data_IF_367291977860
#
_entry.id   IF_367291977860
#
_cell.length_a   1.000
_cell.length_b   1.000
_cell.length_c   1.000
_cell.angle_alpha   90.00
_cell.angle_beta   90.00
_cell.angle_gamma   90.00
#
_symmetry.space_group_name_H-M   'P 1'
#
loop_
_entity.id
_entity.type
_entity.pdbx_description
1 polymer ?
#
# COMPACT_ATOMS: atom_id res chain seq x y z
N UNK A 1 -53.48 59.16 21.77
CA UNK A 1 -53.09 57.61 21.92
C UNK A 1 -53.58 57.45 20.01
N UNK A 2 -52.25 57.55 19.49
CA UNK A 2 -52.40 57.29 18.06
C UNK A 2 -51.84 56.29 18.16
N UNK A 3 -53.15 55.22 17.30
CA UNK A 3 -52.97 54.04 16.96
C UNK A 3 -52.30 53.68 15.53
N UNK A 4 -51.04 53.42 15.41
CA UNK A 4 -50.23 53.26 14.05
C UNK A 4 -50.72 52.09 13.67
N UNK A 5 -51.58 51.97 12.82
CA UNK A 5 -52.03 50.74 12.40
C UNK A 5 -51.04 50.13 11.40
N UNK A 6 -50.86 48.63 11.03
CA UNK A 6 -49.09 48.72 10.82
C UNK A 6 -50.00 46.82 9.56
N UNK A 7 -49.13 46.88 8.28
CA UNK A 7 -49.88 45.66 7.57
C UNK A 7 -49.80 44.33 8.38
N UNK A 8 -50.74 43.70 8.57
CA UNK A 8 -50.47 42.11 9.01
C UNK A 8 -50.38 41.54 7.55
N UNK A 9 -48.82 40.23 7.90
CA UNK A 9 -47.97 39.27 7.32
C UNK A 9 -48.82 38.80 6.69
N UNK A 10 -50.26 37.96 6.80
CA UNK A 10 -50.87 36.90 6.73
C UNK A 10 -52.20 37.20 5.98
N UNK A 11 -52.66 38.34 6.67
CA UNK A 11 -54.38 38.98 5.83
C UNK A 11 -54.02 40.22 5.30
N UNK A 12 -52.63 40.84 4.87
CA UNK A 12 -52.23 41.43 4.21
C UNK A 12 -53.31 43.46 4.78
N UNK A 13 -53.79 43.24 5.68
CA UNK A 13 -54.76 44.51 5.86
C UNK A 13 -54.35 44.79 7.03
N UNK A 14 -54.21 46.15 6.93
CA UNK A 14 -54.14 47.81 8.01
C UNK A 14 -54.61 47.43 9.39
N UNK A 15 -54.15 46.84 10.54
CA UNK A 15 -54.55 46.62 11.72
C UNK A 15 -53.60 46.74 12.90
N UNK A 16 -54.42 46.77 14.04
CA UNK A 16 -53.20 46.62 15.44
C UNK A 16 -52.67 45.43 15.07
N UNK A 17 -51.30 45.47 14.82
CA UNK A 17 -50.90 44.19 14.64
C UNK A 17 -49.17 43.85 15.84
N UNK A 18 -48.80 42.66 16.28
CA UNK A 18 -47.95 42.18 17.26
C UNK A 18 -47.02 41.47 16.50
N UNK A 19 -45.91 41.88 16.79
CA UNK A 19 -44.44 41.22 15.89
C UNK A 19 -44.27 40.04 17.18
N UNK A 20 -44.06 39.24 16.02
CA UNK A 20 -43.53 37.68 16.81
C UNK A 20 -41.77 37.66 16.89
N UNK A 21 -41.62 37.41 18.02
CA UNK A 21 -39.78 38.09 17.83
C UNK A 21 -39.18 36.82 17.36
N UNK A 22 -39.63 35.94 17.14
CA UNK A 22 -39.28 34.13 16.69
C UNK A 22 -39.63 34.76 15.55
N UNK A 23 -40.05 35.00 14.05
CA UNK A 23 -40.27 35.22 12.93
C UNK A 23 -40.13 36.49 12.48
N UNK A 24 -39.85 37.41 13.25
CA UNK A 24 -39.91 38.53 12.94
C UNK A 24 -41.08 39.92 12.04
N UNK A 25 -41.84 39.12 11.87
CA UNK A 25 -43.03 39.27 11.58
C UNK A 25 -44.48 39.85 12.15
N UNK A 26 -44.89 40.84 11.54
CA UNK A 26 -46.49 41.77 12.11
C UNK A 26 -47.58 40.84 12.18
N UNK A 27 -48.26 40.38 13.22
CA UNK A 27 -49.81 39.71 12.41
C UNK A 27 -50.54 40.51 13.32
N UNK A 28 -52.03 40.53 12.99
CA UNK A 28 -53.04 41.01 14.06
C UNK A 28 -53.38 39.85 14.15
N UNK A 29 -53.87 40.21 15.83
CA UNK A 29 -54.28 39.11 17.19
C UNK A 29 -55.04 37.81 16.51
N UNK A 30 -55.90 37.68 15.50
CA UNK A 30 -56.55 36.56 15.12
C UNK A 30 -55.29 35.48 14.20
N UNK A 31 -54.54 36.24 13.27
CA UNK A 31 -53.14 35.99 12.54
C UNK A 31 -52.16 34.88 13.36
N UNK A 32 -52.30 36.28 14.84
CA UNK A 32 -50.84 35.78 15.47
C UNK A 32 -51.43 34.27 16.37
N UNK A 33 -52.50 34.08 16.74
CA UNK A 33 -53.35 33.25 17.25
C UNK A 33 -53.06 31.57 16.62
N UNK A 34 -53.30 32.07 15.80
CA UNK A 34 -53.37 30.61 14.27
C UNK A 34 -51.39 30.38 14.09
N UNK A 35 -50.53 31.40 13.91
CA UNK A 35 -49.53 31.38 13.78
C UNK A 35 -48.97 30.74 14.96
N UNK A 36 -49.40 30.76 16.26
CA UNK A 36 -49.33 30.38 17.63
C UNK A 36 -49.64 29.01 17.41
N UNK A 37 -50.98 28.77 17.43
CA UNK A 37 -51.31 27.23 17.18
C UNK A 37 -50.50 26.21 16.36
N UNK A 38 -49.63 26.84 15.20
CA UNK A 38 -49.18 26.07 14.12
C UNK A 38 -47.88 25.68 15.10
N UNK A 39 -47.73 26.73 15.80
CA UNK A 39 -45.98 26.49 16.47
C UNK A 39 -45.81 25.61 17.69
N UNK A 40 -47.47 25.84 18.08
CA UNK A 40 -47.84 24.66 19.20
C UNK A 40 -47.75 23.22 18.44
N UNK A 41 -48.40 22.68 17.64
CA UNK A 41 -48.37 21.82 17.09
C UNK A 41 -47.37 20.47 16.54
N UNK A 42 -46.17 21.73 15.95
CA UNK A 42 -44.86 21.74 15.91
C UNK A 42 -44.16 21.20 16.90
N UNK A 43 -44.62 22.16 18.38
CA UNK A 43 -44.03 21.63 19.68
C UNK A 43 -44.60 20.22 20.39
N UNK A 44 -45.60 19.44 20.03
CA UNK A 44 -46.40 18.50 20.44
C UNK A 44 -45.80 17.01 19.27
N UNK A 45 -45.45 17.56 17.99
CA UNK A 45 -44.59 16.36 17.27
C UNK A 45 -42.98 16.34 17.87
N UNK A 46 -42.67 17.93 18.53
CA UNK A 46 -41.20 17.20 18.95
C UNK A 46 -41.43 16.24 20.17
N UNK A 47 -42.03 16.66 20.90
CA UNK A 47 -42.37 15.96 22.11
C UNK A 47 -42.60 14.59 21.93
N UNK A 48 -43.28 14.35 20.97
CA UNK A 48 -43.89 12.78 20.84
C UNK A 48 -42.61 11.73 20.35
N UNK A 49 -41.49 12.97 19.50
CA UNK A 49 -40.41 11.87 18.87
C UNK A 49 -39.69 11.96 20.26
N UNK A 50 -39.68 12.79 21.36
CA UNK A 50 -38.45 12.82 22.18
C UNK A 50 -39.28 11.60 22.82
N UNK A 51 -40.19 11.27 23.18
CA UNK A 51 -40.55 10.53 24.29
C UNK A 51 -40.46 8.91 23.51
N UNK A 52 -41.02 9.10 22.05
CA UNK A 52 -40.17 7.45 21.37
C UNK A 52 -39.31 7.55 21.50
N UNK A 53 -38.38 8.14 20.94
CA UNK A 53 -36.77 8.03 21.23
C UNK A 53 -36.25 7.84 22.89
N UNK A 54 -36.79 8.20 23.74
CA UNK A 54 -36.73 7.78 25.35
C UNK A 54 -37.04 6.48 25.83
N UNK A 55 -38.01 5.77 24.97
CA UNK A 55 -38.25 4.67 25.36
C UNK A 55 -37.95 3.50 24.78
N UNK A 56 -37.42 3.92 23.45
CA UNK A 56 -36.59 3.00 22.59
C UNK A 56 -35.19 2.67 23.51
N UNK A 57 -34.67 3.76 23.63
CA UNK A 57 -33.09 3.87 24.60
C UNK A 57 -33.25 3.42 25.89
N UNK A 58 -34.69 3.67 26.35
CA UNK A 58 -34.42 2.72 28.06
C UNK A 58 -34.98 1.05 27.77
N UNK A 59 -35.20 0.96 26.95
CA UNK A 59 -35.66 -0.97 26.68
C UNK A 59 -34.41 -0.93 26.05
N UNK A 60 -33.66 -0.50 25.25
CA UNK A 60 -32.51 -0.95 24.35
C UNK A 60 -30.96 -0.60 24.93
N UNK A 61 -31.18 -0.54 26.54
CA UNK A 61 -29.92 -0.35 26.92
C UNK A 61 -28.80 -0.96 26.87
N UNK A 62 -27.55 -1.11 26.16
CA UNK A 62 -26.83 -2.03 25.54
C UNK A 62 -26.07 -2.23 26.42
N UNK A 63 -25.90 -3.51 26.94
CA UNK A 63 -24.82 -4.18 27.59
C UNK A 63 -23.69 -3.75 26.90
N UNK A 64 -22.21 -2.71 27.82
CA UNK A 64 -20.72 -2.68 27.06
C UNK A 64 -19.97 -3.20 25.91
N UNK A 65 -21.09 -4.94 26.22
CA UNK A 65 -20.55 -6.19 25.49
C UNK A 65 -20.67 -6.03 24.39
N UNK A 66 -21.93 -5.61 23.71
CA UNK A 66 -22.67 -5.43 22.60
C UNK A 66 -21.77 -4.28 21.41
N UNK A 67 -21.09 -3.71 22.32
CA UNK A 67 -20.51 -2.80 20.62
C UNK A 67 -20.02 -3.45 19.86
N UNK A 68 -20.52 -3.53 18.70
CA UNK A 68 -19.98 -4.09 17.28
C UNK A 68 -18.71 -3.60 17.06
N UNK A 69 -17.64 -2.74 17.95
CA UNK A 69 -16.18 -2.61 17.66
C UNK A 69 -15.53 -3.59 18.74
N UNK A 70 -16.14 -3.86 19.79
CA UNK A 70 -15.44 -5.09 20.71
C UNK A 70 -15.24 -6.35 19.62
N UNK A 71 -16.43 -6.87 18.93
CA UNK A 71 -16.48 -8.18 17.65
C UNK A 71 -15.27 -7.65 16.50
N UNK A 72 -15.71 -6.27 16.01
CA UNK A 72 -14.38 -5.91 14.84
C UNK A 72 -13.28 -5.88 15.64
N UNK A 73 -12.65 -5.68 16.83
CA UNK A 73 -11.34 -6.09 17.20
C UNK A 73 -10.75 -7.05 17.79
N UNK A 74 -12.02 -8.05 17.95
CA UNK A 74 -11.65 -9.58 18.43
C UNK A 74 -11.30 -10.72 16.08
N UNK A 75 -12.32 -10.00 15.84
CA UNK A 75 -12.11 -10.23 14.47
C UNK A 75 -11.08 -9.84 13.83
N UNK A 76 -10.26 -8.95 14.42
CA UNK A 76 -9.18 -8.33 13.78
C UNK A 76 -7.30 -8.93 14.55
N UNK A 77 -8.03 -9.39 15.63
CA UNK A 77 -6.82 -10.00 16.79
C UNK A 77 -6.91 -11.43 16.08
N UNK A 78 -8.25 -11.96 15.54
CA UNK A 78 -8.35 -13.46 15.03
C UNK A 78 -7.28 -13.40 13.82
N UNK A 79 -7.81 -12.43 12.56
CA UNK A 79 -7.31 -12.81 11.40
C UNK A 79 -5.58 -12.10 11.33
N UNK A 80 -5.52 -11.19 12.34
CA UNK A 80 -3.77 -10.45 12.61
C UNK A 80 -2.67 -12.04 12.63
N UNK A 81 -3.37 -12.93 14.61
CA UNK A 81 -2.38 -13.89 14.32
C UNK A 81 -2.71 -14.93 13.23
N UNK A 82 -3.69 -15.43 12.39
CA UNK A 82 -3.77 -16.42 11.18
C UNK A 82 -2.98 -15.72 10.29
N UNK A 83 -2.56 -14.43 9.90
CA UNK A 83 -1.63 -14.05 8.90
C UNK A 83 -0.14 -14.60 9.45
N UNK A 84 0.12 -14.42 10.24
CA UNK A 84 1.64 -14.44 10.91
C UNK A 84 1.59 -15.95 11.15
N UNK A 85 0.50 -16.75 11.28
CA UNK A 85 0.95 -18.15 11.47
C UNK A 85 0.95 -18.55 10.10
N UNK A 86 0.39 -18.13 9.19
CA UNK A 86 0.65 -18.52 7.55
C UNK A 86 1.71 -18.05 7.24
N UNK A 87 2.53 -16.63 7.21
CA UNK A 87 3.48 -16.23 6.62
C UNK A 87 4.92 -16.98 7.50
N UNK A 88 4.74 -17.77 8.59
CA UNK A 88 5.54 -18.28 9.48
C UNK A 88 5.59 -19.93 8.45
N UNK A 89 4.32 -20.34 8.27
CA UNK A 89 4.50 -21.54 7.55
C UNK A 89 4.92 -21.50 6.00
N UNK A 90 4.54 -20.47 5.30
CA UNK A 90 4.95 -20.31 3.66
C UNK A 90 6.56 -19.74 4.16
N UNK A 91 6.88 -19.57 5.05
CA UNK A 91 8.64 -19.69 5.10
C UNK A 91 9.33 -21.06 5.12
N UNK A 92 8.45 -21.34 6.10
CA UNK A 92 9.06 -22.75 6.09
C UNK A 92 8.75 -23.64 5.06
N UNK A 93 7.89 -23.86 3.94
CA UNK A 93 7.61 -24.22 3.25
C UNK A 93 9.07 -23.97 1.82
N UNK A 94 9.37 -22.47 1.67
CA UNK A 94 10.05 -22.17 0.89
C UNK A 94 11.32 -22.42 1.47
N UNK A 95 11.99 -22.58 2.91
CA UNK A 95 13.21 -23.51 3.58
C UNK A 95 13.48 -24.91 2.97
N UNK A 96 11.99 -25.56 2.88
CA UNK A 96 12.06 -27.15 2.64
C UNK A 96 12.38 -27.14 1.03
N UNK A 97 11.71 -26.30 0.40
CA UNK A 97 11.80 -26.12 -1.37
C UNK A 97 13.43 -26.02 -1.52
N UNK A 98 13.53 -24.67 -1.10
CA UNK A 98 15.11 -24.22 -1.33
C UNK A 98 16.19 -25.72 -0.95
N UNK A 99 16.53 -25.91 0.15
CA UNK A 99 17.14 -27.23 0.58
C UNK A 99 16.84 -28.37 -0.31
N UNK A 100 15.88 -28.83 -1.00
CA UNK A 100 15.50 -29.71 -1.77
C UNK A 100 16.25 -29.57 -3.24
N UNK A 101 15.83 -28.26 -3.82
CA UNK A 101 16.84 -27.76 -5.03
C UNK A 101 18.01 -27.94 -4.72
N UNK A 102 18.71 -27.27 -4.08
CA UNK A 102 20.03 -27.76 -3.04
C UNK A 102 20.76 -29.05 -3.69
N UNK A 103 19.78 -30.49 -3.23
CA UNK A 103 20.03 -32.06 -2.73
C UNK A 103 19.99 -32.13 -4.25
N UNK A 104 18.54 -31.85 -5.35
CA UNK A 104 18.92 -32.13 -6.76
C UNK A 104 19.82 -31.64 -7.29
N UNK A 105 20.45 -30.29 -7.07
CA UNK A 105 21.54 -29.84 -7.73
C UNK A 105 22.57 -30.62 -7.93
N UNK A 106 23.16 -31.26 -6.16
CA UNK A 106 24.13 -31.81 -5.93
C UNK A 106 23.95 -33.70 -6.31
N UNK A 107 22.47 -34.16 -6.31
CA UNK A 107 22.67 -35.33 -6.87
C UNK A 107 22.81 -35.37 -8.28
N UNK A 108 22.77 -34.56 -9.47
CA UNK A 108 22.57 -34.28 -10.92
C UNK A 108 24.08 -33.98 -10.81
N UNK A 109 24.59 -33.32 -10.45
CA UNK A 109 26.31 -33.37 -10.31
C UNK A 109 26.97 -34.45 -10.40
N UNK A 110 26.70 -35.09 -8.75
CA UNK A 110 27.21 -36.62 -8.51
C UNK A 110 26.96 -37.77 -9.64
N UNK A 111 25.71 -37.76 -10.64
CA UNK A 111 25.61 -38.20 -11.63
C UNK A 111 26.33 -38.09 -13.19
N UNK A 112 26.71 -36.36 -13.10
CA UNK A 112 27.50 -35.97 -13.99
C UNK A 112 28.97 -36.66 -13.82
N UNK A 113 29.48 -36.46 -12.73
CA UNK A 113 30.86 -37.02 -12.24
C UNK A 113 31.00 -38.35 -12.30
N UNK A 114 29.74 -39.24 -11.97
CA UNK A 114 29.72 -40.40 -12.33
C UNK A 114 29.86 -41.13 -13.41
N UNK A 115 29.37 -40.58 -14.82
CA UNK A 115 29.24 -40.87 -16.18
C UNK A 115 30.70 -39.92 -16.32
N UNK A 116 31.33 -39.34 -16.29
CA UNK A 116 32.51 -38.84 -16.72
C UNK A 116 33.66 -40.02 -15.62
N UNK A 117 33.52 -40.32 -15.03
CA UNK A 117 33.98 -41.52 -14.21
C UNK A 117 34.23 -42.47 -15.05
N UNK A 118 33.22 -43.01 -15.33
CA UNK A 118 32.94 -44.43 -16.40
C UNK A 118 33.24 -44.20 -18.12
N UNK A 119 33.65 -42.64 -18.38
CA UNK A 119 34.26 -42.73 -19.80
C UNK A 119 35.25 -42.88 -19.67
N UNK A 120 36.48 -42.14 -18.72
CA UNK A 120 37.76 -42.05 -18.32
C UNK A 120 38.06 -43.50 -18.27
N UNK A 121 37.27 -44.66 -17.57
CA UNK A 121 37.31 -45.79 -17.34
C UNK A 121 37.86 -47.05 -18.25
N UNK A 122 36.70 -46.63 -19.32
CA UNK A 122 35.81 -47.26 -20.05
C UNK A 122 37.00 -47.10 -21.62
N UNK A 123 37.38 -45.90 -21.76
CA UNK A 123 38.45 -45.01 -22.62
C UNK A 123 39.52 -45.53 -22.61
N UNK A 124 39.98 -45.66 -21.28
CA UNK A 124 41.69 -46.23 -20.39
C UNK A 124 42.51 -44.67 -20.55
N UNK A 125 41.38 -43.53 -20.82
CA UNK A 125 42.37 -42.53 -20.93
C UNK A 125 42.59 -41.65 -19.38
N UNK A 126 42.70 -42.78 -18.55
CA UNK A 126 43.36 -41.67 -17.02
C UNK A 126 44.61 -41.61 -17.61
N UNK A 127 44.96 -40.52 -16.55
CA UNK A 127 46.29 -39.60 -16.70
C UNK A 127 46.33 -39.12 -15.47
N UNK A 128 47.18 -38.70 -15.00
CA UNK A 128 47.18 -37.79 -13.38
C UNK A 128 46.17 -36.71 -13.53
N UNK A 129 46.20 -35.66 -14.39
CA UNK A 129 45.31 -34.20 -14.76
C UNK A 129 44.06 -35.04 -14.94
N UNK A 130 43.38 -35.98 -15.97
CA UNK A 130 42.12 -36.58 -15.26
C UNK A 130 41.44 -36.69 -14.00
N UNK A 131 42.56 -37.38 -13.14
CA UNK A 131 42.45 -38.21 -11.73
C UNK A 131 42.44 -36.66 -10.71
N UNK A 132 43.32 -35.87 -11.15
CA UNK A 132 43.37 -34.70 -10.23
C UNK A 132 42.06 -33.59 -10.97
N UNK A 133 41.45 -33.40 -11.90
CA UNK A 133 40.10 -32.85 -12.28
C UNK A 133 39.12 -33.60 -11.24
N UNK A 134 38.99 -35.11 -11.49
CA UNK A 134 37.71 -35.69 -10.82
C UNK A 134 37.54 -35.12 -9.68
N UNK A 135 39.10 -35.55 -8.80
CA UNK A 135 39.13 -34.78 -7.33
C UNK A 135 38.88 -33.97 -6.95
N UNK A 136 39.50 -32.72 -7.56
CA UNK A 136 38.85 -31.24 -7.47
C UNK A 136 37.13 -31.09 -7.62
N UNK A 137 36.45 -31.56 -8.75
CA UNK A 137 35.31 -32.21 -8.79
C UNK A 137 34.05 -32.46 -7.44
N UNK A 138 34.23 -33.69 -7.23
CA UNK A 138 33.90 -34.24 -5.95
C UNK A 138 34.21 -33.24 -4.76
N UNK A 139 35.69 -32.60 -4.54
CA UNK A 139 36.18 -32.17 -3.55
C UNK A 139 34.76 -30.60 -3.23
N UNK A 140 34.45 -29.93 -4.48
CA UNK A 140 33.50 -29.15 -4.89
C UNK A 140 32.38 -29.21 -4.63
N UNK A 141 31.58 -30.65 -4.77
CA UNK A 141 30.49 -31.31 -4.61
C UNK A 141 30.20 -31.50 -2.88
N UNK A 142 31.84 -31.47 -2.19
CA UNK A 142 31.80 -32.02 -1.18
C UNK A 142 31.29 -30.42 0.17
N UNK A 143 32.65 -29.60 -0.65
CA UNK A 143 31.95 -28.02 -0.11
C UNK A 143 30.83 -27.40 -0.38
N UNK A 144 30.05 -27.78 -1.35
CA UNK A 144 28.66 -27.42 -1.32
C UNK A 144 28.19 -27.63 -0.42
N UNK A 145 27.81 -29.30 -0.32
CA UNK A 145 27.14 -30.15 0.65
C UNK A 145 26.99 -29.61 2.40
N UNK A 146 28.59 -29.73 2.44
CA UNK A 146 28.95 -29.34 4.37
C UNK A 146 28.13 -28.02 4.38
N UNK A 147 28.44 -26.74 3.10
CA UNK A 147 28.45 -25.42 3.57
C UNK A 147 27.17 -24.97 2.56
N UNK A 148 25.93 -25.44 2.63
CA UNK A 148 24.47 -25.27 1.86
C UNK A 148 24.51 -23.68 2.32
N UNK A 149 23.90 -23.07 1.24
CA UNK A 149 23.66 -21.47 1.69
C UNK A 149 22.58 -21.38 2.65
N UNK A 150 23.28 -21.27 3.86
CA UNK A 150 22.62 -21.38 5.30
C UNK A 150 21.77 -20.00 5.71
N UNK A 151 20.31 -20.83 5.87
CA UNK A 151 19.51 -19.55 5.87
C UNK A 151 19.56 -18.97 7.73
N UNK A 152 19.92 -18.22 7.54
CA UNK A 152 20.52 -17.27 8.61
C UNK A 152 18.67 -16.34 9.28
N UNK A 153 18.77 -16.83 10.81
CA UNK A 153 17.75 -15.87 11.05
C UNK A 153 18.39 -14.59 11.73
N UNK A 154 17.73 -13.62 11.02
CA UNK A 154 17.90 -11.88 11.65
C UNK A 154 16.21 -11.44 12.04
N UNK A 155 16.49 -10.64 13.26
CA UNK A 155 15.21 -10.20 14.17
C UNK A 155 15.13 -8.61 12.71
N UNK A 156 14.44 -8.58 12.06
CA UNK A 156 13.58 -7.34 11.04
C UNK A 156 13.53 -6.40 12.25
N UNK A 157 14.53 -5.41 12.74
CA UNK A 157 14.59 -4.22 13.15
C UNK A 157 13.42 -3.59 12.84
N UNK A 158 11.73 -3.34 13.44
CA UNK A 158 11.08 -2.05 13.41
C UNK A 158 10.65 -1.69 14.46
N UNK A 159 10.87 -0.37 14.48
CA UNK A 159 11.24 0.43 16.07
C UNK A 159 10.33 0.36 17.06
N UNK A 160 9.43 -0.32 17.14
CA UNK A 160 8.33 -0.73 18.07
C UNK A 160 7.45 -1.76 17.87
N UNK A 161 7.46 -2.90 18.09
CA UNK A 161 6.62 -3.91 18.80
C UNK A 161 7.66 -4.89 19.21
N UNK A 162 7.59 -5.19 19.99
CA UNK A 162 7.45 -6.29 20.58
C UNK A 162 8.07 -7.85 19.76
N UNK A 163 9.10 -8.07 19.45
CA UNK A 163 9.26 -9.17 18.24
C UNK A 163 8.50 -10.30 17.73
N UNK A 164 8.37 -9.87 16.46
CA UNK A 164 7.81 -11.46 15.95
C UNK A 164 8.81 -11.89 15.04
N UNK A 165 9.50 -12.70 15.59
CA UNK A 165 10.86 -12.61 14.43
C UNK A 165 10.49 -13.43 12.82
N UNK A 166 10.50 -12.55 11.77
CA UNK A 166 10.53 -12.88 10.58
C UNK A 166 11.35 -13.98 10.20
N UNK A 167 11.19 -15.13 9.73
CA UNK A 167 12.35 -15.83 9.34
C UNK A 167 12.26 -15.04 8.00
N UNK A 168 13.38 -14.32 7.19
CA UNK A 168 13.72 -13.77 6.16
C UNK A 168 14.97 -15.24 5.60
N UNK A 169 14.28 -15.32 4.68
CA UNK A 169 15.67 -16.46 3.63
C UNK A 169 15.61 -14.96 2.79
N UNK A 170 17.09 -14.35 3.78
CA UNK A 170 18.38 -14.25 2.68
C UNK A 170 18.69 -15.20 1.81
N UNK A 171 18.40 -15.29 0.84
CA UNK A 171 19.51 -15.78 -0.39
C UNK A 171 20.76 -14.64 -0.47
N UNK A 172 21.53 -15.77 -0.05
CA UNK A 172 23.00 -14.44 -0.34
C UNK A 172 22.69 -14.85 -2.22
N UNK A 173 22.17 -13.45 -2.27
CA UNK A 173 22.35 -12.43 -3.49
C UNK A 173 23.60 -12.25 -3.39
N UNK A 174 24.93 -13.60 -3.22
CA UNK A 174 25.72 -13.26 -4.33
C UNK A 174 25.18 -12.00 -5.13
N UNK A 175 24.93 -10.51 -4.92
CA UNK A 175 24.50 -9.53 -6.10
C UNK A 175 25.86 -9.85 -6.89
N UNK A 176 25.88 -10.78 -8.05
CA UNK A 176 26.16 -11.83 -8.52
C UNK A 176 26.81 -10.46 -9.69
N UNK A 177 27.90 -9.63 -10.33
CA UNK A 177 28.40 -9.38 -11.11
C UNK A 177 27.33 -8.93 -12.13
N UNK A 178 27.60 -7.70 -12.55
CA UNK A 178 26.61 -7.04 -13.69
C UNK A 178 26.83 -8.37 -14.93
N UNK A 179 25.57 -8.53 -15.12
CA UNK A 179 25.13 -9.94 -16.20
C UNK A 179 25.66 -8.92 -17.53
N UNK A 180 26.47 -9.47 -18.20
CA UNK A 180 27.17 -9.38 -19.68
C UNK A 180 25.48 -9.12 -20.84
N UNK A 181 25.14 -10.21 -20.55
CA UNK A 181 23.69 -9.65 -21.07
C UNK A 181 22.76 -9.17 -19.91
N UNK A 182 22.64 -7.62 -19.87
CA UNK A 182 21.43 -6.87 -19.48
C UNK A 182 20.49 -6.82 -20.33
N UNK A 183 19.50 -6.72 -20.07
CA UNK A 183 18.11 -6.35 -20.98
C UNK A 183 17.60 -4.96 -20.53
N UNK A 184 16.76 -4.33 -21.34
CA UNK A 184 16.11 -3.19 -21.27
C UNK A 184 14.57 -3.79 -20.30
N UNK A 185 14.33 -3.13 -19.34
CA UNK A 185 13.44 -3.45 -18.80
C UNK A 185 11.70 -2.57 -18.47
N UNK A 186 12.83 -1.75 -19.00
CA UNK A 186 11.98 0.30 -19.24
C UNK A 186 12.24 1.10 -20.00
N UNK A 187 11.76 2.02 -21.10
CA UNK A 187 12.62 2.45 -21.68
C UNK A 187 12.85 2.09 -22.92
N UNK A 188 14.25 2.29 -23.28
CA UNK A 188 14.91 2.17 -24.99
C UNK A 188 14.61 2.59 -26.00
N UNK A 189 13.68 3.77 -25.83
CA UNK A 189 13.06 3.96 -27.22
C UNK A 189 13.37 5.63 -27.26
N UNK A 190 14.66 5.79 -27.16
CA UNK A 190 15.45 7.20 -26.92
C UNK A 190 14.99 8.26 -25.96
N UNK A 191 15.68 9.15 -26.35
CA UNK A 191 15.06 10.14 -25.12
C UNK A 191 14.29 10.90 -26.05
N UNK A 192 12.91 11.00 -25.23
CA UNK A 192 11.83 12.37 -25.53
C UNK A 192 10.80 12.27 -24.02
N UNK A 193 9.41 12.48 -24.46
CA UNK A 193 8.06 12.48 -24.05
C UNK A 193 6.89 11.63 -24.28
N UNK A 194 7.53 10.86 -24.58
CA UNK A 194 6.57 9.51 -24.87
C UNK A 194 6.69 8.78 -23.66
N UNK A 195 5.40 7.76 -23.52
CA UNK A 195 5.34 6.91 -22.09
C UNK A 195 6.70 5.96 -22.34
N UNK A 196 7.08 5.56 -23.47
CA UNK A 196 7.93 4.49 -23.22
C UNK A 196 9.12 4.97 -23.51
N UNK A 197 9.61 6.62 -23.56
CA UNK A 197 10.48 7.19 -23.92
C UNK A 197 11.08 8.06 -22.14
N UNK A 198 12.01 8.08 -21.87
CA UNK A 198 12.81 8.93 -20.58
C UNK A 198 13.32 9.87 -21.28
N UNK A 199 13.49 10.80 -20.53
CA UNK A 199 14.69 12.17 -20.56
C UNK A 199 15.65 12.24 -19.03
N UNK A 200 16.03 11.50 -18.76
CA UNK A 200 17.43 11.38 -17.69
C UNK A 200 16.39 10.79 -16.91
N UNK A 201 16.69 9.10 -16.57
CA UNK A 201 16.19 8.77 -15.91
C UNK A 201 16.56 8.66 -14.26
N UNK A 202 15.69 9.39 -13.39
CA UNK A 202 16.53 9.21 -12.03
C UNK A 202 16.31 8.24 -11.32
N UNK A 203 15.97 8.58 -9.85
CA UNK A 203 15.66 7.49 -8.73
C UNK A 203 14.76 6.05 -9.49
N UNK A 204 15.06 5.31 -8.72
CA UNK A 204 13.96 3.81 -8.95
C UNK A 204 13.47 3.39 -8.13
N UNK A 205 12.30 2.75 -7.90
CA UNK A 205 11.84 1.40 -7.01
C UNK A 205 11.14 0.44 -7.86
N UNK A 206 11.08 -0.38 -7.08
CA UNK A 206 10.61 -1.61 -7.17
C UNK A 206 9.60 -2.03 -5.96
N UNK A 207 8.45 -2.29 -6.49
CA UNK A 207 7.07 -2.88 -5.59
C UNK A 207 7.46 -4.58 -5.54
N UNK A 208 6.72 -4.99 -4.46
CA UNK A 208 6.62 -6.51 -4.52
C UNK A 208 5.84 -7.08 -5.99
N UNK A 209 4.70 -6.28 -6.82
CA UNK A 209 4.91 -6.97 -7.96
C UNK A 209 5.43 -7.01 -8.72
N UNK A 210 6.84 -6.50 -8.58
CA UNK A 210 8.11 -5.85 -9.85
C UNK A 210 7.26 -5.24 -10.39
N UNK A 211 6.09 -4.14 -10.51
CA UNK A 211 6.49 -2.96 -10.77
C UNK A 211 7.46 -1.99 -10.42
N UNK A 212 8.06 -1.08 -11.82
CA UNK A 212 9.26 -0.15 -11.49
C UNK A 212 8.18 0.92 -11.63
N UNK A 213 8.79 1.73 -10.34
CA UNK A 213 8.61 3.16 -10.76
C UNK A 213 10.03 4.09 -10.69
N UNK A 214 9.95 4.74 -11.98
CA UNK A 214 10.75 5.41 -12.28
C UNK A 214 10.84 6.32 -12.26
N UNK A 215 11.96 7.47 -11.96
CA UNK A 215 12.01 9.44 -12.14
C UNK A 215 12.21 9.31 -13.35
N UNK A 216 11.52 10.59 -14.18
CA UNK A 216 11.37 10.94 -15.48
C UNK A 216 12.34 12.33 -14.98
N UNK A 217 13.40 12.95 -14.45
CA UNK A 217 14.21 14.06 -13.84
C UNK A 217 13.91 15.14 -15.11
N UNK A 218 14.43 15.32 -16.33
CA UNK A 218 14.20 16.03 -17.12
C UNK A 218 12.79 16.24 -17.74
N UNK A 219 11.83 15.41 -17.94
CA UNK A 219 10.39 15.13 -17.98
C UNK A 219 9.32 15.96 -16.52
N UNK A 220 10.14 15.89 -15.67
CA UNK A 220 9.55 16.71 -14.55
C UNK A 220 8.17 15.70 -14.17
N UNK A 221 8.27 13.80 -13.94
CA UNK A 221 7.44 12.72 -14.07
C UNK A 221 7.65 12.19 -13.28
N UNK A 222 7.10 11.26 -13.05
CA UNK A 222 7.50 10.04 -12.37
C UNK A 222 6.12 8.99 -13.06
N UNK A 223 7.37 7.82 -13.58
CA UNK A 223 6.34 6.98 -14.23
C UNK A 223 6.62 5.71 -13.29
N UNK A 224 5.38 5.12 -13.85
CA UNK A 224 5.31 3.49 -13.21
C UNK A 224 5.30 2.81 -14.11
N UNK A 225 6.16 1.66 -14.52
CA UNK A 225 6.27 0.21 -15.63
C UNK A 225 5.72 -0.46 -14.80
N UNK A 226 4.55 -1.31 -15.34
CA UNK A 226 4.66 -2.83 -14.91
C UNK A 226 4.73 -3.41 -15.46
N UNK A 227 4.90 -4.83 -15.24
CA UNK A 227 5.86 -6.05 -15.34
C UNK A 227 5.48 -6.46 -17.08
N UNK A 228 6.66 -6.51 -18.12
CA UNK A 228 5.98 -6.59 -19.76
C UNK A 228 5.21 -5.58 -20.25
N UNK A 229 5.02 -4.20 -19.49
CA UNK A 229 4.74 -3.32 -20.02
C UNK A 229 5.36 -2.97 -21.37
N UNK A 230 5.00 -2.45 -22.83
CA UNK A 230 5.66 -1.53 -23.08
C UNK A 230 5.75 0.07 -22.97
N UNK A 231 4.75 0.42 -22.02
CA UNK A 231 4.98 1.65 -22.12
C UNK A 231 4.69 2.42 -20.58
N UNK A 232 4.80 3.14 -20.04
CA UNK A 232 4.97 3.55 -18.62
C UNK A 232 3.27 4.33 -18.51
N UNK A 233 3.01 4.49 -17.22
CA UNK A 233 1.98 5.61 -16.83
C UNK A 233 2.08 6.16 -15.73
N UNK A 234 1.61 8.01 -15.92
CA UNK A 234 2.30 8.99 -15.54
C UNK A 234 1.53 8.62 -13.85
N UNK A 235 2.24 8.22 -13.14
CA UNK A 235 1.66 8.08 -11.66
C UNK A 235 1.75 9.70 -10.53
N UNK A 236 2.28 10.28 -10.73
CA UNK A 236 3.00 12.06 -10.49
C UNK A 236 3.24 12.93 -11.53
N UNK A 237 3.17 13.99 -11.20
CA UNK A 237 4.14 15.33 -12.20
C UNK A 237 3.34 15.08 -13.10
N UNK A 238 4.25 15.44 -14.54
CA UNK A 238 3.48 15.57 -16.12
C UNK A 238 2.70 16.85 -16.63
N UNK A 239 2.43 17.83 -15.07
CA UNK A 239 1.57 18.97 -15.74
C UNK A 239 2.52 19.84 -15.98
N UNK A 240 4.13 19.67 -16.57
CA UNK A 240 5.14 20.46 -16.81
C UNK A 240 5.76 20.69 -15.21
N UNK A 241 7.17 21.95 -15.42
CA UNK A 241 7.76 21.98 -14.95
C UNK A 241 7.44 23.02 -13.63
N UNK A 242 7.32 23.07 -12.32
CA UNK A 242 6.66 23.98 -11.67
C UNK A 242 6.66 23.74 -10.16
N UNK A 243 6.31 24.53 -9.13
CA UNK A 243 5.50 24.13 -7.89
C UNK A 243 4.24 23.68 -7.28
N UNK A 244 3.44 23.70 -7.84
CA UNK A 244 2.15 23.40 -7.77
C UNK A 244 2.16 21.77 -7.21
N UNK A 245 1.15 21.58 -6.77
CA UNK A 245 1.05 19.92 -6.25
C UNK A 245 1.24 19.01 -7.23
N UNK A 246 0.39 19.24 -7.65
CA UNK A 246 -0.08 18.48 -9.36
C UNK A 246 1.79 18.95 -10.39
N UNK A 247 2.84 19.82 -9.81
CA UNK A 247 3.92 19.46 -10.82
C UNK A 247 4.49 19.32 -9.92
N UNK A 248 6.14 18.57 -10.65
CA UNK A 248 6.97 18.60 -9.89
C UNK A 248 8.45 19.60 -10.90
N UNK A 249 9.67 19.67 -10.63
CA UNK A 249 10.71 20.69 -10.66
C UNK A 249 12.02 19.22 -10.76
N UNK A 250 12.07 18.47 -11.60
CA UNK A 250 13.44 17.77 -11.77
C UNK A 250 13.59 16.99 -10.58
N UNK A 251 12.38 16.08 -10.18
CA UNK A 251 12.31 15.14 -8.93
C UNK A 251 13.99 13.98 -9.50
N UNK A 252 14.52 13.55 -7.53
CA UNK A 252 15.27 12.81 -8.45
C UNK A 252 15.36 11.31 -7.35
N UNK A 253 14.18 11.56 -6.62
CA UNK A 253 14.49 9.73 -5.84
C UNK A 253 12.54 9.66 -5.47
N UNK A 254 12.60 8.77 -5.47
CA UNK A 254 10.71 8.24 -5.24
C UNK A 254 11.11 6.56 -4.32
N UNK A 255 9.62 6.72 -3.42
CA UNK A 255 9.97 5.50 -2.55
C UNK A 255 8.71 5.52 -2.47
N UNK A 256 7.87 4.44 -2.35
CA UNK A 256 6.42 3.50 -2.12
C UNK A 256 6.16 3.42 -0.77
N UNK A 257 5.07 3.89 -0.22
CA UNK A 257 4.61 3.04 1.31
C UNK A 257 3.66 2.68 0.91
N UNK A 258 3.69 1.14 0.89
CA UNK A 258 3.03 0.16 0.76
C UNK A 258 1.95 0.09 1.79
N UNK A 259 2.03 0.58 2.69
CA UNK A 259 0.88 0.57 4.47
C UNK A 259 -0.02 1.27 3.67
N UNK A 260 1.01 2.76 3.54
CA UNK A 260 -0.66 3.58 3.34
C UNK A 260 -0.64 4.26 2.14
N UNK A 261 -0.36 3.14 0.77
CA UNK A 261 -0.48 3.06 -0.65
C UNK A 261 -0.07 4.78 -1.56
N UNK A 262 1.23 5.61 -0.95
CA UNK A 262 1.77 6.43 -1.38
C UNK A 262 2.91 6.49 -1.36
N UNK A 263 3.40 7.40 -2.13
CA UNK A 263 4.35 7.69 -3.12
C UNK A 263 5.32 9.11 -2.68
N UNK A 264 6.26 8.49 -2.01
CA UNK A 264 7.16 10.01 -1.45
C UNK A 264 8.24 10.56 -2.68
N UNK A 265 7.68 11.92 -2.80
CA UNK A 265 8.80 12.21 -4.20
C UNK A 265 9.88 13.23 -3.18
N UNK A 266 11.15 12.81 -3.55
CA UNK A 266 12.33 13.88 -3.30
C UNK A 266 12.17 14.62 -4.74
N UNK A 267 11.85 16.15 -4.94
CA UNK A 267 10.86 17.54 -5.67
C UNK A 267 12.66 18.43 -5.64
N UNK A 268 13.90 17.65 -5.65
CA UNK A 268 15.11 18.09 -5.80
C UNK A 268 14.76 19.79 -6.04
N UNK A 269 14.88 20.40 -7.20
CA UNK A 269 14.73 21.86 -7.55
C UNK A 269 13.61 23.04 -6.87
N UNK A 270 12.27 22.02 -6.34
CA UNK A 270 11.39 22.52 -5.79
C UNK A 270 11.84 22.91 -4.15
N UNK A 271 12.89 21.91 -4.16
CA UNK A 271 13.59 21.69 -2.40
C UNK A 271 12.39 21.47 -1.29
N UNK A 272 11.73 20.11 -1.87
CA UNK A 272 10.79 19.48 -0.97
C UNK A 272 11.00 18.30 -0.92
N UNK A 273 9.91 17.34 -0.52
CA UNK A 273 9.80 16.28 -0.52
C UNK A 273 8.22 16.18 -0.25
N UNK A 274 7.63 15.38 -1.54
CA UNK A 274 6.38 15.79 -1.32
C UNK A 274 5.29 14.00 -1.26
N UNK A 275 4.05 14.46 -0.52
CA UNK A 275 3.70 12.79 -0.63
C UNK A 275 1.75 12.69 -1.06
#
# INVERSE_FOLDING_TARGET
MTTNKTQCFTCNKDKITYLCDGCLKNFCLMDLTEHRQLLNEELHYIINDYDQFKQIFSEQKPSLRDLSLIDQINQWEIDSINKIKQKAKDCIEDVIRSSQTVLNDIEIKLNDLNEQIKQFHNENEFNEINLEYLRNELIKIREEYNNPPTASIQPDSLPFTDEIPVISLEKKSNFNKWKQNAITVAGGNGEGKKLNQFNGSGGIFIDENKNIVIVDYLNHRIIEWKYNAKEGEIIAGGNGQGHRMDQLNRPIGVIVDQQNHSIIIADRVNRRVIQ
#
